data_IF_094123790978
#
_entry.id   IF_094123790978
#
_cell.length_a   1.000
_cell.length_b   1.000
_cell.length_c   1.000
_cell.angle_alpha   90.00
_cell.angle_beta   90.00
_cell.angle_gamma   90.00
#
_symmetry.space_group_name_H-M   'P 1'
#
loop_
_entity.id
_entity.type
_entity.pdbx_description
1 polymer ?
#
# COMPACT_ATOMS: atom_id res chain seq x y z
N UNK A 1 24.37 -10.60 -1.26
CA UNK A 1 24.37 -11.49 -1.85
C UNK A 1 23.05 -12.17 -1.98
N UNK A 2 23.47 -12.97 -3.54
CA UNK A 2 21.84 -13.47 -3.88
C UNK A 2 21.95 -14.87 -4.18
N UNK A 3 20.73 -15.84 -4.32
CA UNK A 3 20.63 -17.36 -4.48
C UNK A 3 19.37 -17.34 -5.45
N UNK A 4 19.66 -18.74 -6.66
CA UNK A 4 18.64 -19.12 -6.76
C UNK A 4 18.28 -19.92 -5.52
N UNK A 5 16.82 -20.65 -5.48
CA UNK A 5 16.33 -21.54 -4.54
C UNK A 5 15.17 -22.03 -5.36
N UNK A 6 14.78 -23.30 -4.88
CA UNK A 6 13.90 -23.95 -5.24
C UNK A 6 12.63 -24.06 -4.40
N UNK A 7 10.87 -23.48 -5.36
CA UNK A 7 9.88 -23.65 -4.51
C UNK A 7 9.28 -24.85 -4.54
N UNK A 8 8.54 -24.66 -3.30
CA UNK A 8 7.90 -26.54 -3.11
C UNK A 8 7.07 -27.33 -4.51
N UNK A 9 6.90 -26.17 -5.21
CA UNK A 9 6.22 -26.59 -6.52
C UNK A 9 7.34 -26.64 -7.64
N UNK A 10 8.87 -27.09 -7.42
CA UNK A 10 9.58 -26.67 -8.30
C UNK A 10 9.66 -26.00 -9.21
N UNK A 11 9.59 -24.92 -9.10
CA UNK A 11 9.55 -23.79 -10.14
C UNK A 11 10.91 -22.78 -9.49
N UNK A 12 11.41 -22.26 -9.91
CA UNK A 12 12.80 -21.23 -9.25
C UNK A 12 12.11 -19.91 -8.70
N UNK A 13 13.01 -19.52 -7.82
CA UNK A 13 13.12 -18.29 -7.23
C UNK A 13 14.53 -17.71 -6.83
N UNK A 14 14.30 -16.39 -6.59
CA UNK A 14 15.64 -15.66 -6.50
C UNK A 14 15.54 -14.73 -5.12
N UNK A 15 16.45 -15.46 -4.16
CA UNK A 15 16.51 -14.91 -2.78
C UNK A 15 17.64 -13.57 -2.32
N UNK A 16 17.04 -12.44 -1.85
CA UNK A 16 18.53 -12.31 -1.31
C UNK A 16 18.90 -12.56 0.05
N UNK A 17 20.29 -13.33 -0.17
CA UNK A 17 20.93 -13.62 1.28
C UNK A 17 20.75 -13.33 2.77
N UNK A 18 20.59 -12.07 2.68
CA UNK A 18 20.49 -11.34 4.05
C UNK A 18 19.46 -11.11 4.83
N UNK A 19 18.84 -11.35 3.79
CA UNK A 19 17.05 -10.88 4.27
C UNK A 19 16.56 -12.11 4.43
N UNK A 20 16.38 -12.97 3.28
CA UNK A 20 15.78 -13.73 2.99
C UNK A 20 14.71 -13.99 1.96
N UNK A 21 14.69 -12.28 1.36
CA UNK A 21 13.71 -11.80 0.94
C UNK A 21 13.61 -12.48 -0.92
N UNK A 22 12.37 -13.04 -0.92
CA UNK A 22 12.20 -13.47 -2.35
C UNK A 22 11.52 -12.51 -3.63
N UNK A 23 11.98 -12.71 -4.68
CA UNK A 23 11.90 -11.57 -5.59
C UNK A 23 10.33 -12.04 -6.43
N UNK A 24 9.87 -13.50 -6.26
CA UNK A 24 8.77 -14.01 -6.64
C UNK A 24 7.99 -14.95 -5.97
N UNK A 25 7.16 -15.27 -5.79
CA UNK A 25 6.28 -15.63 -5.44
C UNK A 25 6.84 -17.23 -4.90
N UNK A 26 6.57 -17.23 -3.50
CA UNK A 26 7.33 -19.10 -3.07
C UNK A 26 6.42 -20.08 -3.50
N UNK A 27 5.04 -19.75 -3.66
CA UNK A 27 4.03 -20.98 -4.30
C UNK A 27 3.87 -20.45 -5.80
N UNK A 28 3.60 -20.42 -6.50
CA UNK A 28 3.52 -19.80 -7.94
C UNK A 28 4.06 -18.77 -8.73
N UNK A 29 5.22 -18.60 -8.69
CA UNK A 29 6.51 -17.85 -9.73
C UNK A 29 5.23 -17.11 -10.62
N UNK A 30 5.27 -18.50 -11.62
CA UNK A 30 4.50 -18.49 -13.77
C UNK A 30 3.20 -17.63 -12.77
N UNK A 31 2.54 -18.12 -12.19
CA UNK A 31 0.90 -17.37 -11.99
C UNK A 31 0.96 -15.49 -11.52
N UNK A 32 1.84 -15.43 -10.55
CA UNK A 32 2.32 -13.89 -10.27
C UNK A 32 2.84 -13.04 -11.75
N UNK A 33 3.57 -14.01 -12.56
CA UNK A 33 4.45 -13.51 -13.70
C UNK A 33 2.96 -13.21 -14.63
N UNK A 34 2.23 -14.15 -14.33
CA UNK A 34 1.05 -13.59 -15.51
C UNK A 34 0.29 -12.84 -15.24
N UNK A 35 0.24 -12.53 -13.90
CA UNK A 35 -0.92 -11.10 -13.35
C UNK A 35 -0.24 -9.67 -13.51
N UNK A 36 1.29 -9.68 -13.46
CA UNK A 36 2.18 -8.64 -13.35
C UNK A 36 2.55 -8.09 -15.04
N UNK A 37 2.33 -9.61 -16.10
CA UNK A 37 2.32 -9.38 -17.35
C UNK A 37 1.28 -8.45 -17.80
N UNK A 38 0.04 -8.44 -17.08
CA UNK A 38 -1.39 -7.46 -17.73
C UNK A 38 -1.15 -6.19 -17.31
N UNK A 39 -0.94 -6.23 -16.35
CA UNK A 39 0.17 -4.45 -16.07
C UNK A 39 0.51 -3.74 -16.36
N UNK A 40 1.81 -4.36 -17.62
CA UNK A 40 2.46 -4.05 -18.77
C UNK A 40 1.52 -3.63 -20.08
N UNK A 41 1.62 -2.45 -20.54
CA UNK A 41 1.58 -1.66 -21.55
C UNK A 41 1.23 -2.74 -22.80
N UNK A 42 0.17 -2.77 -23.11
CA UNK A 42 0.04 -2.81 -24.78
C UNK A 42 0.78 -2.07 -25.60
N UNK A 43 1.93 -2.22 -26.40
CA UNK A 43 1.98 -1.30 -27.60
C UNK A 43 0.84 -1.28 -28.70
N UNK A 44 0.71 0.60 -28.82
CA UNK A 44 -0.32 0.64 -29.77
C UNK A 44 0.32 0.85 -31.21
N UNK A 45 1.54 1.04 -31.40
CA UNK A 45 2.12 0.84 -32.84
C UNK A 45 3.06 0.04 -32.92
N UNK A 46 4.07 -0.40 -33.84
CA UNK A 46 4.94 -1.30 -34.05
C UNK A 46 6.61 -0.81 -33.95
N UNK A 47 6.47 0.71 -33.75
CA UNK A 47 6.96 1.79 -33.46
C UNK A 47 7.02 2.18 -31.97
N UNK A 48 6.30 1.60 -31.18
CA UNK A 48 6.37 1.83 -29.20
C UNK A 48 7.44 0.97 -28.73
N UNK A 49 8.39 1.53 -28.26
CA UNK A 49 8.85 0.11 -27.06
C UNK A 49 8.94 0.02 -25.86
N UNK A 50 8.74 -1.27 -24.81
CA UNK A 50 8.29 -1.29 -23.99
C UNK A 50 9.75 -1.42 -23.43
N UNK A 51 9.71 -0.42 -22.00
CA UNK A 51 10.87 -0.31 -21.39
C UNK A 51 10.88 -0.80 -19.41
N UNK A 52 10.94 -2.01 -19.41
CA UNK A 52 10.61 -2.62 -18.49
C UNK A 52 12.24 -2.75 -17.23
N UNK A 53 11.52 -1.92 -16.31
CA UNK A 53 12.25 -2.23 -14.92
C UNK A 53 12.45 -3.14 -13.82
N UNK A 54 13.52 -3.98 -13.94
CA UNK A 54 13.69 -4.78 -13.09
C UNK A 54 13.10 -6.52 -13.99
N UNK A 55 14.06 -7.35 -14.06
CA UNK A 55 13.29 -8.72 -14.67
C UNK A 55 13.56 -9.93 -13.65
N UNK A 56 14.11 -9.59 -12.70
CA UNK A 56 14.18 -11.22 -11.94
C UNK A 56 15.05 -11.83 -12.56
N UNK A 57 13.54 -13.15 -12.52
CA UNK A 57 14.05 -14.59 -13.35
C UNK A 57 13.30 -14.80 -14.33
N UNK A 58 12.49 -13.33 -14.77
CA UNK A 58 11.75 -13.37 -16.40
C UNK A 58 10.06 -13.64 -16.33
N UNK A 59 9.38 -14.35 -15.63
CA UNK A 59 8.64 -14.79 -15.43
C UNK A 59 7.20 -13.65 -15.32
N UNK A 60 7.14 -12.70 -15.67
CA UNK A 60 6.31 -11.73 -16.25
C UNK A 60 6.92 -11.23 -17.51
N UNK A 61 8.15 -11.12 -18.29
CA UNK A 61 8.02 -10.62 -19.66
C UNK A 61 8.08 -12.05 -20.16
N UNK A 62 8.22 -13.04 -19.80
CA UNK A 62 8.24 -14.60 -20.85
C UNK A 62 6.42 -14.54 -21.05
N UNK A 63 5.36 -14.17 -19.78
CA UNK A 63 3.92 -14.63 -19.90
C UNK A 63 3.47 -13.34 -20.69
N UNK A 64 4.11 -12.05 -20.95
CA UNK A 64 4.24 -10.62 -21.86
C UNK A 64 4.19 -11.29 -22.75
N UNK A 65 4.94 -11.75 -23.26
CA UNK A 65 5.93 -12.17 -24.94
C UNK A 65 4.83 -13.41 -25.33
N UNK A 66 4.62 -14.41 -24.57
CA UNK A 66 3.22 -14.96 -24.94
C UNK A 66 2.16 -14.79 -25.03
N UNK A 67 1.78 -13.47 -24.68
CA UNK A 67 -0.01 -13.34 -24.72
C UNK A 67 0.59 -11.85 -26.07
N UNK A 68 1.34 -11.53 -26.10
CA UNK A 68 1.10 -10.73 -27.87
C UNK A 68 0.91 -11.12 -28.65
N UNK A 69 0.02 -10.97 -29.48
CA UNK A 69 -0.89 -11.46 -30.74
C UNK A 69 0.19 -10.89 -32.12
N UNK A 70 1.15 -10.20 -31.73
CA UNK A 70 2.02 -8.70 -32.51
C UNK A 70 3.73 -9.20 -32.49
N UNK A 71 4.75 -9.10 -33.25
CA UNK A 71 5.85 -8.11 -33.12
C UNK A 71 5.98 -7.11 -31.52
N UNK A 72 6.41 -7.35 -30.73
CA UNK A 72 6.82 -6.05 -29.72
C UNK A 72 8.27 -5.46 -30.16
N UNK A 73 8.54 -4.54 -29.29
CA UNK A 73 10.19 -4.16 -28.58
C UNK A 73 10.37 -3.72 -27.19
N UNK A 74 10.87 -4.92 -26.61
CA UNK A 74 11.00 -4.78 -25.47
C UNK A 74 12.92 -4.24 -25.51
N UNK A 75 12.70 -3.64 -24.51
CA UNK A 75 14.02 -3.22 -23.68
C UNK A 75 13.76 -3.38 -22.06
N UNK A 76 15.10 -4.54 -21.60
CA UNK A 76 14.29 -4.60 -20.04
C UNK A 76 15.77 -3.79 -19.75
N UNK A 77 15.68 -3.58 -18.02
CA UNK A 77 16.77 -3.22 -17.22
C UNK A 77 16.81 -4.11 -15.87
N UNK A 78 17.76 -5.14 -15.42
CA UNK A 78 17.79 -5.55 -14.38
C UNK A 78 18.75 -4.90 -13.84
N UNK A 79 18.17 -3.88 -12.53
CA UNK A 79 19.09 -2.42 -11.96
C UNK A 79 20.43 -3.36 -11.28
N UNK A 80 20.10 -4.33 -10.53
CA UNK A 80 21.42 -4.91 -9.67
C UNK A 80 21.87 -5.39 -10.25
N UNK A 81 22.52 -5.08 -10.82
CA UNK A 81 24.43 -5.60 -11.26
C UNK A 81 24.64 -7.23 -10.80
N UNK A 82 24.86 -7.10 -9.83
CA UNK A 82 25.07 -8.49 -8.58
C UNK A 82 23.95 -10.07 -9.30
N UNK A 83 22.95 -9.70 -9.99
CA UNK A 83 21.96 -10.85 -10.32
C UNK A 83 22.62 -11.16 -11.79
N UNK A 84 23.37 -10.76 -12.55
CA UNK A 84 23.99 -10.76 -13.88
C UNK A 84 23.96 -12.27 -13.52
N UNK A 85 24.92 -12.80 -13.04
CA UNK A 85 25.52 -14.05 -13.09
C UNK A 85 24.26 -15.10 -12.56
N UNK A 86 23.47 -14.87 -12.05
CA UNK A 86 22.51 -16.00 -12.17
C UNK A 86 20.89 -15.67 -13.31
N UNK A 87 20.98 -14.44 -13.29
CA UNK A 87 19.79 -14.60 -14.52
C UNK A 87 20.00 -14.36 -15.79
N UNK A 88 21.39 -14.17 -16.08
CA UNK A 88 21.75 -13.61 -17.51
C UNK A 88 21.15 -14.86 -18.48
N UNK A 89 21.28 -16.53 -17.70
CA UNK A 89 20.83 -17.84 -18.51
C UNK A 89 19.59 -17.95 -18.97
N UNK A 90 18.61 -17.27 -17.94
CA UNK A 90 17.30 -17.16 -18.01
C UNK A 90 16.52 -16.13 -18.90
N UNK A 91 17.26 -14.83 -19.30
CA UNK A 91 17.30 -13.99 -19.97
C UNK A 91 17.75 -14.38 -21.73
N UNK A 92 18.80 -14.88 -21.59
CA UNK A 92 19.46 -16.05 -22.91
C UNK A 92 18.35 -16.69 -23.41
N UNK A 93 17.60 -17.95 -22.60
CA UNK A 93 16.93 -18.42 -23.07
C UNK A 93 15.31 -18.20 -23.45
N UNK A 94 14.80 -17.32 -22.83
CA UNK A 94 13.13 -16.29 -23.29
C UNK A 94 13.87 -15.00 -24.24
N UNK A 95 15.26 -14.66 -24.01
CA UNK A 95 15.49 -13.66 -25.45
C UNK A 95 15.96 -14.63 -26.98
N UNK A 96 16.38 -15.68 -26.94
CA UNK A 96 16.33 -16.40 -27.94
C UNK A 96 14.93 -17.28 -28.55
N UNK A 97 14.20 -17.83 -27.12
CA UNK A 97 12.68 -18.32 -27.81
C UNK A 97 11.59 -17.35 -28.45
N UNK A 98 11.60 -15.58 -27.70
CA UNK A 98 10.74 -15.10 -28.35
C UNK A 98 11.32 -14.44 -29.44
N UNK A 99 12.41 -13.87 -29.44
CA UNK A 99 13.13 -13.45 -31.14
C UNK A 99 12.51 -14.37 -32.03
N UNK A 100 12.69 -15.62 -31.92
CA UNK A 100 12.61 -16.22 -32.95
C UNK A 100 10.75 -16.17 -33.84
N UNK A 101 9.99 -15.67 -32.63
CA UNK A 101 8.67 -15.40 -32.84
C UNK A 101 8.60 -13.57 -33.36
N UNK A 102 9.81 -13.13 -33.72
CA UNK A 102 9.75 -11.87 -34.35
C UNK A 102 10.02 -10.77 -33.40
N UNK A 103 9.83 -11.00 -32.05
CA UNK A 103 9.66 -9.96 -30.70
C UNK A 103 11.60 -8.98 -31.01
N UNK A 104 11.67 -8.19 -30.88
CA UNK A 104 12.88 -7.34 -30.75
C UNK A 104 13.23 -7.19 -28.87
N UNK A 105 14.17 -8.07 -28.60
CA UNK A 105 14.22 -7.98 -26.94
C UNK A 105 15.79 -7.81 -26.48
N UNK A 106 16.06 -6.67 -25.80
CA UNK A 106 17.19 -6.61 -25.13
C UNK A 106 17.10 -6.14 -23.97
N UNK A 107 18.62 -6.15 -23.28
CA UNK A 107 18.44 -6.45 -21.62
C UNK A 107 19.88 -5.81 -21.77
N UNK A 108 19.92 -5.04 -20.15
CA UNK A 108 20.64 -3.85 -19.53
C UNK A 108 20.89 -4.89 -18.10
N UNK A 109 21.83 -5.22 -17.53
CA UNK A 109 22.41 -4.87 -16.20
C UNK A 109 22.85 -4.25 -15.98
N UNK A 110 22.81 -3.40 -14.54
CA UNK A 110 23.11 -2.44 -13.86
C UNK A 110 22.22 -1.55 -14.06
N UNK A 111 22.30 -0.32 -13.06
CA UNK A 111 21.67 1.18 -13.26
C UNK A 111 22.50 1.81 -13.89
N UNK A 112 24.09 1.57 -13.56
CA UNK A 112 24.95 2.63 -13.67
C UNK A 112 25.41 2.62 -15.32
N UNK A 113 25.30 0.97 -15.67
CA UNK A 113 25.46 1.04 -16.95
C UNK A 113 24.64 1.45 -17.86
N UNK A 114 23.30 1.19 -17.40
CA UNK A 114 22.33 2.11 -18.23
C UNK A 114 22.43 3.23 -18.42
N UNK A 115 22.61 4.05 -17.56
CA UNK A 115 22.85 5.61 -17.47
C UNK A 115 24.34 6.14 -17.91
N UNK A 116 25.36 5.36 -18.22
CA UNK A 116 26.45 5.85 -18.83
C UNK A 116 26.11 6.25 -20.28
N UNK A 117 24.98 6.07 -21.08
CA UNK A 117 24.79 5.98 -22.46
C UNK A 117 23.31 7.03 -22.17
N UNK A 118 22.79 7.99 -23.17
CA UNK A 118 21.74 8.38 -23.56
C UNK A 118 20.62 7.21 -23.87
N UNK A 119 19.33 7.42 -23.62
CA UNK A 119 18.79 6.12 -23.51
C UNK A 119 18.23 5.82 -25.17
N UNK A 120 18.68 6.97 -25.94
CA UNK A 120 18.49 6.44 -27.72
C UNK A 120 19.42 5.29 -27.83
N UNK A 121 20.66 5.40 -27.44
CA UNK A 121 21.31 4.21 -27.14
C UNK A 121 21.17 3.00 -27.13
N UNK A 122 20.43 2.51 -25.93
CA UNK A 122 19.34 1.07 -25.55
C UNK A 122 18.32 1.22 -26.75
N UNK A 123 17.88 1.85 -27.28
CA UNK A 123 16.68 1.95 -28.00
C UNK A 123 16.42 1.29 -29.48
N UNK A 124 15.53 0.73 -29.90
CA UNK A 124 15.48 0.07 -31.04
C UNK A 124 15.54 1.38 -32.14
N UNK A 125 15.88 1.43 -33.64
CA UNK A 125 16.30 2.64 -34.73
C UNK A 125 15.27 3.38 -35.01
N UNK A 126 13.93 2.56 -35.01
CA UNK A 126 12.64 2.81 -35.30
C UNK A 126 11.76 3.63 -34.14
N UNK A 127 11.95 3.24 -33.05
CA UNK A 127 11.61 3.35 -31.53
C UNK A 127 10.87 5.22 -31.72
N UNK A 128 9.52 5.19 -31.74
CA UNK A 128 9.28 6.91 -31.80
C UNK A 128 8.47 6.81 -30.22
N UNK A 129 7.76 6.27 -29.45
CA UNK A 129 6.83 5.61 -28.27
C UNK A 129 7.94 5.22 -27.22
N UNK A 130 8.12 5.14 -25.81
CA UNK A 130 8.44 4.37 -24.97
C UNK A 130 7.30 4.30 -24.08
N UNK A 131 7.08 3.32 -23.63
CA UNK A 131 6.12 3.13 -22.69
C UNK A 131 6.77 1.99 -21.06
N UNK A 132 7.13 2.84 -20.39
CA UNK A 132 7.73 2.39 -19.09
C UNK A 132 7.12 1.90 -18.34
N UNK A 133 7.32 0.70 -17.53
CA UNK A 133 6.56 -0.83 -16.84
C UNK A 133 7.73 -0.77 -15.70
N UNK A 134 7.32 -0.31 -14.55
CA UNK A 134 8.26 -1.05 -12.99
C UNK A 134 8.27 -2.16 -12.95
N UNK A 135 8.30 -3.49 -12.63
CA UNK A 135 7.96 -4.55 -11.93
C UNK A 135 7.97 -4.17 -10.19
N UNK A 136 6.49 -4.91 -9.71
CA UNK A 136 6.40 -3.91 -8.62
C UNK A 136 7.29 -4.79 -7.42
N UNK A 137 8.04 -5.61 -7.72
CA UNK A 137 9.11 -6.28 -6.19
C UNK A 137 10.46 -4.59 -6.49
N UNK A 138 10.96 -4.67 -7.36
CA UNK A 138 11.75 -3.92 -7.71
C UNK A 138 11.40 -2.28 -7.64
N UNK A 139 10.29 -1.58 -7.48
CA UNK A 139 9.78 -0.38 -7.03
C UNK A 139 9.27 -0.45 -5.85
N UNK A 140 8.98 -1.40 -4.92
CA UNK A 140 9.20 -1.76 -3.33
C UNK A 140 10.43 -2.12 -2.74
N UNK A 141 11.06 -2.65 -3.25
CA UNK A 141 12.05 -2.89 -2.35
C UNK A 141 13.67 -2.19 -2.64
N UNK A 142 14.00 -1.49 -4.17
CA UNK A 142 14.62 -0.88 -4.94
C UNK A 142 14.10 0.31 -4.67
N UNK A 143 13.66 0.88 -4.22
CA UNK A 143 13.35 2.18 -4.14
C UNK A 143 14.31 3.47 -4.77
N UNK A 144 14.99 3.67 -4.10
CA UNK A 144 16.16 4.56 -5.20
C UNK A 144 16.53 4.10 -6.31
N UNK A 145 17.28 2.88 -6.62
CA UNK A 145 17.28 2.61 -7.84
C UNK A 145 16.10 2.98 -8.95
N UNK A 146 14.73 2.81 -8.21
CA UNK A 146 13.69 2.70 -8.92
C UNK A 146 13.31 4.32 -9.53
N UNK A 147 13.70 5.08 -8.43
CA UNK A 147 13.70 6.80 -8.58
C UNK A 147 14.57 7.56 -9.32
N UNK A 148 15.89 6.91 -9.44
CA UNK A 148 17.01 6.75 -10.36
C UNK A 148 17.01 6.44 -11.98
N UNK A 149 16.32 5.70 -11.99
CA UNK A 149 16.17 5.27 -13.39
C UNK A 149 14.47 6.00 -13.71
N UNK A 150 13.61 6.48 -12.97
CA UNK A 150 12.37 7.09 -13.43
C UNK A 150 12.62 8.75 -13.96
N UNK A 151 14.15 8.94 -13.46
CA UNK A 151 14.61 10.36 -13.28
C UNK A 151 15.42 10.24 -14.67
N UNK A 152 16.20 9.24 -14.61
CA UNK A 152 16.87 9.02 -15.89
C UNK A 152 15.65 9.07 -17.51
N UNK A 153 14.88 8.69 -17.45
CA UNK A 153 13.61 8.94 -17.76
C UNK A 153 13.12 10.07 -18.44
N UNK A 154 13.32 10.99 -17.43
CA UNK A 154 13.51 12.81 -17.59
C UNK A 154 13.85 13.18 -18.14
N UNK A 155 15.18 13.11 -18.24
CA UNK A 155 16.14 13.61 -19.30
C UNK A 155 15.96 13.74 -20.43
N UNK A 156 14.94 12.65 -21.18
CA UNK A 156 15.15 12.36 -22.83
C UNK A 156 13.94 12.51 -23.43
N UNK A 157 12.89 13.29 -22.45
CA UNK A 157 11.45 13.39 -23.09
C UNK A 157 10.30 12.78 -23.50
N UNK A 158 8.75 12.73 -23.01
CA UNK A 158 7.53 12.41 -23.14
C UNK A 158 7.06 11.08 -23.19
N UNK A 159 6.72 10.78 -21.77
CA UNK A 159 5.48 9.75 -21.93
C UNK A 159 5.07 9.55 -20.26
N UNK A 160 3.65 9.95 -20.48
CA UNK A 160 2.81 10.72 -19.44
C UNK A 160 1.91 10.00 -18.45
N UNK A 161 1.87 8.53 -19.33
CA UNK A 161 0.91 7.74 -18.88
C UNK A 161 0.26 6.91 -17.90
N UNK A 162 1.80 6.08 -17.31
CA UNK A 162 1.82 5.64 -16.22
C UNK A 162 1.56 6.00 -14.74
N UNK A 163 2.47 7.54 -14.53
CA UNK A 163 2.60 8.65 -13.65
C UNK A 163 0.90 8.80 -13.59
N UNK A 164 -0.09 8.61 -14.01
CA UNK A 164 -1.54 9.16 -14.03
C UNK A 164 -2.74 8.95 -12.84
N UNK A 165 -2.31 7.67 -13.01
CA UNK A 165 -3.43 6.77 -11.81
C UNK A 165 -3.37 6.75 -10.37
N UNK A 166 -2.17 6.19 -9.94
CA UNK A 166 -1.84 6.14 -8.39
C UNK A 166 -1.14 7.20 -7.77
N UNK A 167 -0.04 7.89 -8.11
CA UNK A 167 0.60 9.18 -7.57
C UNK A 167 -0.74 10.50 -7.92
N UNK A 168 -1.22 10.53 -8.86
CA UNK A 168 -2.35 11.63 -8.74
C UNK A 168 -3.28 11.69 -7.35
N UNK A 169 -3.53 10.35 -7.26
CA UNK A 169 -4.91 10.08 -5.79
C UNK A 169 -4.04 10.64 -4.94
N UNK A 170 -2.79 9.87 -4.82
CA UNK A 170 -2.35 10.28 -2.93
C UNK A 170 -1.80 11.75 -2.78
N UNK A 171 -1.42 12.10 -4.26
CA UNK A 171 -0.43 13.51 -4.06
C UNK A 171 -2.08 14.37 -3.77
N UNK A 172 -3.13 14.39 -4.81
CA UNK A 172 -4.17 14.95 -4.62
C UNK A 172 -5.00 15.34 -2.98
N UNK A 173 -5.02 13.78 -2.41
CA UNK A 173 -5.33 13.76 -0.93
C UNK A 173 -4.43 14.77 -0.18
N UNK A 174 -2.95 14.09 -0.42
CA UNK A 174 -2.33 14.95 0.28
C UNK A 174 -2.17 16.59 0.64
N UNK A 175 -2.46 16.74 -0.47
CA UNK A 175 -2.80 18.25 -0.71
C UNK A 175 -4.29 18.69 0.17
N UNK A 176 -5.48 18.22 -0.60
CA UNK A 176 -6.66 18.24 -0.02
C UNK A 176 -6.98 18.21 1.36
N UNK A 177 -6.28 17.07 1.90
CA UNK A 177 -6.59 16.53 3.18
C UNK A 177 -5.40 18.03 4.22
N UNK A 178 -4.75 18.04 3.53
CA UNK A 178 -3.61 19.13 4.61
C UNK A 178 -4.43 20.59 4.39
N UNK A 179 -4.91 21.02 3.10
CA UNK A 179 -5.33 22.27 3.25
C UNK A 179 -7.13 22.07 3.86
N UNK A 180 -7.49 21.09 4.23
CA UNK A 180 -8.78 20.52 5.06
C UNK A 180 -8.46 20.70 6.46
N UNK A 181 -7.93 20.68 6.83
CA UNK A 181 -7.02 20.59 8.17
C UNK A 181 -7.02 22.05 8.70
N UNK A 182 -6.65 23.07 7.97
CA UNK A 182 -6.23 24.24 8.05
C UNK A 182 -8.04 25.15 7.74
N UNK A 183 -8.76 24.90 7.02
CA UNK A 183 -9.82 25.39 6.54
C UNK A 183 -11.03 24.96 7.65
N UNK A 184 -10.60 23.46 7.87
CA UNK A 184 -11.75 22.92 8.65
C UNK A 184 -11.45 22.92 10.67
N UNK A 185 -12.45 23.18 11.10
CA UNK A 185 -12.30 23.13 12.70
C UNK A 185 -12.18 21.46 13.18
N UNK A 186 -12.04 21.12 12.16
CA UNK A 186 -12.12 19.23 12.58
C UNK A 186 -10.65 18.97 13.12
N UNK A 187 -10.43 18.85 14.71
CA UNK A 187 -9.72 18.68 15.40
C UNK A 187 -8.89 17.93 15.19
N UNK A 188 -7.56 17.87 14.52
CA UNK A 188 -6.57 17.01 13.76
C UNK A 188 -5.27 17.19 14.52
N UNK A 189 -4.47 16.07 14.77
CA UNK A 189 -3.04 15.87 14.99
C UNK A 189 -2.32 14.89 15.01
N UNK A 190 -0.86 15.48 14.50
CA UNK A 190 -0.13 14.45 14.26
C UNK A 190 0.45 13.82 15.37
N UNK A 191 0.47 12.72 15.09
CA UNK A 191 1.28 11.74 15.97
C UNK A 191 2.50 11.62 15.63
N UNK A 192 3.59 11.76 17.33
CA UNK A 192 5.03 12.35 17.08
C UNK A 192 5.48 11.38 17.83
N UNK A 193 4.92 10.83 18.97
CA UNK A 193 5.32 9.45 19.86
C UNK A 193 4.69 9.14 20.77
N UNK A 194 4.99 8.61 21.94
CA UNK A 194 4.66 8.00 22.88
C UNK A 194 4.87 8.70 24.05
N UNK A 195 4.19 9.04 25.48
CA UNK A 195 5.13 9.12 26.51
C UNK A 195 6.08 7.23 27.19
N UNK A 196 7.02 7.77 27.90
CA UNK A 196 7.98 6.95 28.00
C UNK A 196 7.29 5.74 29.08
N UNK A 197 7.39 4.42 28.52
CA UNK A 197 6.91 3.53 29.05
C UNK A 197 5.46 3.59 29.53
N UNK A 198 4.70 4.36 28.81
CA UNK A 198 3.44 4.00 29.13
C UNK A 198 2.65 3.01 28.37
N UNK A 199 2.33 2.58 27.54
CA UNK A 199 2.32 1.00 26.69
C UNK A 199 3.03 0.11 27.02
N UNK A 200 4.09 0.14 28.07
CA UNK A 200 4.41 -1.48 29.16
C UNK A 200 3.30 -1.71 29.66
N UNK A 201 3.28 -3.04 29.52
CA UNK A 201 1.61 -4.01 30.15
C UNK A 201 0.55 -3.81 29.38
N UNK A 202 0.59 -2.60 28.89
CA UNK A 202 -0.94 -2.56 27.87
C UNK A 202 -0.79 -3.85 26.83
N UNK A 203 -2.10 -3.77 26.87
CA UNK A 203 -2.88 -4.97 25.59
C UNK A 203 -3.30 -3.71 24.18
N UNK A 204 -2.38 -4.12 22.84
CA UNK A 204 -2.92 -3.52 21.77
C UNK A 204 -4.29 -4.78 21.27
N UNK A 205 -5.50 -4.46 21.20
CA UNK A 205 -6.46 -5.34 20.34
C UNK A 205 -6.62 -5.16 18.61
N UNK A 206 -6.51 -5.22 17.51
CA UNK A 206 -7.00 -4.70 16.36
C UNK A 206 -7.65 -6.04 15.95
N UNK A 207 -9.15 -5.19 15.36
CA UNK A 207 -9.62 -6.32 14.43
C UNK A 207 -9.49 -5.88 13.18
N UNK A 208 -9.57 -6.75 12.29
CA UNK A 208 -9.38 -7.06 10.65
C UNK A 208 -11.13 -7.50 10.62
N UNK A 209 -11.46 -7.62 9.02
CA UNK A 209 -13.03 -7.59 8.78
C UNK A 209 -13.04 -8.48 8.30
N UNK A 210 -12.42 -9.98 8.63
CA UNK A 210 -12.78 -11.55 8.37
C UNK A 210 -13.75 -12.32 8.89
N UNK A 211 -14.88 -13.01 8.49
CA UNK A 211 -15.96 -13.52 8.90
C UNK A 211 -15.86 -14.17 10.07
N UNK A 212 -14.64 -14.57 10.79
CA UNK A 212 -14.12 -15.48 11.94
C UNK A 212 -14.52 -13.88 13.00
N UNK A 213 -14.51 -12.24 12.83
CA UNK A 213 -14.84 -11.60 14.05
C UNK A 213 -16.25 -11.54 14.75
N UNK A 214 -17.05 -12.07 13.72
CA UNK A 214 -18.42 -12.74 14.07
C UNK A 214 -18.52 -13.46 15.54
N UNK A 215 -17.42 -14.78 15.14
CA UNK A 215 -17.37 -15.64 16.41
C UNK A 215 -16.38 -15.28 17.42
N UNK A 216 -15.80 -14.16 17.20
CA UNK A 216 -14.97 -13.57 18.17
C UNK A 216 -16.07 -12.56 19.03
N UNK A 217 -16.80 -12.07 18.16
CA UNK A 217 -17.24 -10.69 18.98
C UNK A 217 -17.82 -11.03 20.19
N UNK A 218 -18.57 -12.21 20.87
CA UNK A 218 -18.50 -12.34 22.18
C UNK A 218 -17.26 -12.12 23.12
N UNK A 219 -15.95 -12.31 22.84
CA UNK A 219 -15.12 -12.44 23.84
C UNK A 219 -14.68 -11.08 23.70
N UNK A 220 -14.86 -10.17 22.52
CA UNK A 220 -14.39 -8.74 22.83
C UNK A 220 -15.14 -8.26 23.50
N UNK A 221 -16.58 -8.12 23.60
CA UNK A 221 -17.19 -7.52 24.44
C UNK A 221 -17.11 -8.07 26.10
N UNK A 222 -16.67 -9.02 26.40
CA UNK A 222 -16.57 -9.89 27.70
C UNK A 222 -15.06 -9.44 28.55
N UNK A 223 -13.98 -9.11 27.42
CA UNK A 223 -12.84 -8.77 27.69
C UNK A 223 -12.58 -7.04 27.60
N UNK A 224 -13.75 -6.20 27.29
CA UNK A 224 -13.23 -4.82 26.20
C UNK A 224 -12.55 -4.31 27.42
N UNK A 225 -12.46 -4.16 28.51
CA UNK A 225 -11.49 -3.58 29.54
C UNK A 225 -10.42 -4.21 29.96
N UNK A 226 -9.89 -4.78 29.35
CA UNK A 226 -8.81 -5.50 28.99
C UNK A 226 -7.59 -5.29 28.04
N UNK A 227 -8.07 -4.23 27.08
CA UNK A 227 -7.13 -4.07 25.78
C UNK A 227 -7.24 -2.77 25.48
N UNK A 228 -6.81 -1.93 24.51
CA UNK A 228 -7.11 -0.66 23.39
C UNK A 228 -7.50 -1.39 22.48
N UNK A 229 -8.81 -0.96 21.72
CA UNK A 229 -9.05 -1.56 20.75
C UNK A 229 -8.92 -0.72 19.49
N UNK A 230 -8.09 -1.24 18.67
CA UNK A 230 -8.24 -0.29 17.36
C UNK A 230 -8.68 -1.06 16.33
N UNK A 231 -9.92 -0.71 15.67
CA UNK A 231 -10.87 -1.19 14.41
C UNK A 231 -10.13 -0.96 13.31
N UNK A 232 -10.44 -1.96 12.23
CA UNK A 232 -10.36 -1.11 10.90
C UNK A 232 -11.72 -0.67 10.87
N UNK A 233 -11.61 0.56 9.74
CA UNK A 233 -12.74 0.88 9.06
C UNK A 233 -13.84 -0.17 8.50
N UNK A 234 -12.60 -1.56 7.81
CA UNK A 234 -13.96 -2.13 7.08
C UNK A 234 -14.71 -3.28 8.55
N UNK A 235 -14.25 -3.60 9.69
CA UNK A 235 -14.60 -4.16 10.75
C UNK A 235 -15.69 -3.28 11.78
N UNK A 236 -15.32 -1.76 11.41
CA UNK A 236 -16.09 -0.78 12.78
C UNK A 236 -17.49 -0.42 12.31
N UNK A 237 -18.67 -1.32 11.15
CA UNK A 237 -19.62 -1.36 11.05
C UNK A 237 -19.74 -2.78 11.88
N UNK A 238 -19.55 -3.74 12.00
CA UNK A 238 -19.78 -4.75 12.87
C UNK A 238 -19.67 -4.86 14.17
N UNK A 239 -18.47 -3.87 14.65
CA UNK A 239 -18.20 -3.72 16.45
C UNK A 239 -19.40 -3.04 16.48
N UNK A 240 -19.54 -2.03 16.18
CA UNK A 240 -20.49 -1.08 16.18
C UNK A 240 -21.78 -1.31 16.84
N UNK A 241 -22.64 -2.27 15.59
CA UNK A 241 -23.39 -2.80 15.68
C UNK A 241 -23.91 -3.83 17.05
N UNK A 242 -23.05 -4.07 17.38
CA UNK A 242 -22.64 -4.52 18.96
C UNK A 242 -22.70 -4.26 19.89
N UNK A 243 -22.47 -2.71 20.06
CA UNK A 243 -22.23 -1.62 20.93
C UNK A 243 -20.93 -1.66 21.61
N UNK A 244 -19.60 -2.21 20.92
CA UNK A 244 -18.17 -1.86 20.93
C UNK A 244 -18.12 -1.28 20.46
N UNK A 245 -17.71 0.13 21.02
CA UNK A 245 -16.92 1.52 20.77
C UNK A 245 -15.50 1.04 20.86
N UNK A 246 -14.72 1.27 19.39
CA UNK A 246 -12.92 1.23 19.20
C UNK A 246 -12.45 2.44 20.18
N UNK A 247 -11.33 2.34 21.14
CA UNK A 247 -10.64 3.76 21.28
C UNK A 247 -9.98 4.49 19.84
N UNK A 248 -9.59 3.70 18.99
CA UNK A 248 -9.33 4.67 17.73
C UNK A 248 -9.87 3.39 16.43
N UNK A 249 -10.27 4.29 15.23
CA UNK A 249 -10.18 3.44 13.57
C UNK A 249 -9.47 3.66 12.86
N UNK A 250 -8.28 2.77 12.13
CA UNK A 250 -7.51 2.84 11.51
C UNK A 250 -8.08 2.94 10.43
N UNK A 251 -8.09 3.78 9.42
CA UNK A 251 -8.06 4.01 7.95
C UNK A 251 -7.29 4.21 7.13
N UNK A 252 -6.54 3.48 6.15
CA UNK A 252 -5.92 3.41 4.73
C UNK A 252 -6.22 3.84 3.89
N UNK A 253 -7.16 3.38 3.02
CA UNK A 253 -7.33 3.52 2.08
C UNK A 253 -7.81 4.88 0.96
N UNK A 254 -7.57 5.31 0.19
CA UNK A 254 -7.17 6.55 -0.29
C UNK A 254 -8.44 6.94 -1.45
N UNK A 255 -9.47 5.58 -1.48
CA UNK A 255 -11.04 5.68 -2.68
C UNK A 255 -11.54 6.00 -1.89
N UNK A 256 -12.62 6.23 -2.63
CA UNK A 256 -14.19 7.06 -2.27
C UNK A 256 -14.88 5.85 -1.32
N UNK A 257 -14.55 4.57 -2.02
CA UNK A 257 -15.35 3.38 -1.34
C UNK A 257 -14.89 3.17 0.30
N UNK A 258 -14.09 4.18 0.93
CA UNK A 258 -13.82 4.23 2.45
C UNK A 258 -15.22 4.58 2.84
N UNK A 259 -15.95 5.49 2.23
CA UNK A 259 -17.73 6.69 2.62
C UNK A 259 -18.31 5.39 2.96
N UNK A 260 -18.42 3.57 2.41
CA UNK A 260 -19.13 2.80 2.75
C UNK A 260 -19.11 2.27 4.01
N UNK A 261 -17.95 2.16 4.54
CA UNK A 261 -17.23 1.88 5.51
C UNK A 261 -17.95 2.90 6.98
N UNK A 262 -17.87 4.15 6.55
CA UNK A 262 -17.96 5.13 7.78
C UNK A 262 -19.63 5.58 7.55
N UNK A 263 -20.10 4.47 8.03
CA UNK A 263 -21.77 4.92 8.14
C UNK A 263 -22.22 6.18 8.93
N UNK A 264 -23.07 7.38 8.76
CA UNK A 264 -23.70 8.00 9.93
C UNK A 264 -23.72 7.42 11.19
N UNK A 265 -23.07 6.69 11.72
CA UNK A 265 -22.99 6.25 12.94
C UNK A 265 -22.09 6.10 13.55
N UNK A 266 -20.94 6.80 13.43
CA UNK A 266 -19.58 6.85 14.05
C UNK A 266 -19.90 7.94 14.92
N UNK A 267 -19.18 7.55 16.16
CA UNK A 267 -19.64 8.50 17.58
C UNK A 267 -18.74 9.18 17.80
N UNK A 268 -19.03 10.86 17.47
CA UNK A 268 -18.56 11.79 17.00
C UNK A 268 -17.01 12.23 17.79
N UNK A 269 -16.88 11.23 18.89
CA UNK A 269 -15.58 11.92 19.70
C UNK A 269 -14.83 10.79 18.83
N UNK A 270 -15.12 9.91 18.10
CA UNK A 270 -14.37 8.57 18.00
C UNK A 270 -12.82 8.69 16.82
N UNK A 271 -11.51 9.09 17.57
CA UNK A 271 -10.98 9.40 16.90
C UNK A 271 -10.27 8.32 15.74
N UNK A 272 -10.24 8.96 14.01
CA UNK A 272 -9.56 8.06 12.97
C UNK A 272 -8.19 8.73 12.76
N UNK A 273 -6.99 7.44 12.85
CA UNK A 273 -5.98 7.25 12.79
C UNK A 273 -5.95 6.97 11.37
N UNK A 274 -5.16 7.76 10.63
CA UNK A 274 -4.96 8.02 9.12
C UNK A 274 -3.67 8.42 8.87
N UNK A 275 -3.20 8.61 7.19
CA UNK A 275 -2.56 9.31 6.95
C UNK A 275 -3.03 10.13 5.82
N UNK A 276 -2.06 11.22 5.45
CA UNK A 276 -2.44 12.51 4.36
C UNK A 276 -2.78 12.08 3.11
N UNK A 277 -2.15 10.53 2.59
CA UNK A 277 -2.74 10.56 1.42
C UNK A 277 -4.07 9.23 1.62
N UNK A 278 -4.77 9.52 2.65
CA UNK A 278 -5.65 8.60 2.59
C UNK A 278 -7.16 9.41 2.08
N UNK A 279 -8.25 8.72 2.31
CA UNK A 279 -9.92 9.23 1.56
C UNK A 279 -9.83 10.27 2.37
N UNK A 280 -10.17 11.33 0.96
CA UNK A 280 -10.63 12.91 1.37
C UNK A 280 -11.64 13.13 2.15
N UNK A 281 -12.37 11.82 2.34
CA UNK A 281 -13.97 11.85 2.91
C UNK A 281 -13.46 11.97 4.41
N UNK A 282 -12.79 11.10 4.68
CA UNK A 282 -12.18 11.12 6.11
C UNK A 282 -12.03 12.98 6.79
N UNK A 283 -11.81 13.20 5.93
CA UNK A 283 -11.34 14.56 6.58
C UNK A 283 -11.90 15.36 6.84
N UNK A 284 -13.55 15.23 5.70
CA UNK A 284 -14.40 15.84 5.92
C UNK A 284 -15.30 15.71 7.41
N UNK A 285 -15.38 14.65 7.76
CA UNK A 285 -15.75 13.92 9.15
C UNK A 285 -15.64 14.86 10.19
N UNK A 286 -16.36 15.06 11.09
CA UNK A 286 -16.13 15.97 12.31
C UNK A 286 -15.65 15.08 13.58
N UNK A 287 -15.21 14.10 13.22
CA UNK A 287 -14.33 13.15 13.98
C UNK A 287 -12.93 13.90 14.01
N UNK A 288 -12.34 13.57 15.44
CA UNK A 288 -11.08 13.50 15.54
C UNK A 288 -9.90 12.58 14.53
N UNK A 289 -9.07 13.76 13.90
CA UNK A 289 -7.88 12.79 13.17
C UNK A 289 -6.08 12.67 13.68
N UNK A 290 -6.48 12.01 13.86
CA UNK A 290 -5.16 11.27 14.12
C UNK A 290 -4.07 11.00 13.19
N UNK A 291 -3.18 11.49 12.58
CA UNK A 291 -2.52 11.39 11.17
C UNK A 291 -1.41 10.95 11.51
N UNK A 292 -1.03 9.97 11.45
CA UNK A 292 0.45 9.20 11.01
C UNK A 292 0.93 9.22 10.00
N UNK A 293 2.67 9.60 9.70
CA UNK A 293 3.62 9.20 8.84
C UNK A 293 3.48 7.84 7.89
N UNK A 294 3.26 7.88 6.58
CA UNK A 294 3.59 6.92 6.10
C UNK A 294 5.16 6.54 5.72
N UNK A 295 5.49 5.54 4.50
CA UNK A 295 6.65 5.75 3.80
C UNK A 295 6.47 6.51 2.60
N UNK A 296 5.03 7.11 2.17
CA UNK A 296 4.64 7.91 1.33
C UNK A 296 5.81 9.58 1.00
N UNK A 297 6.74 9.58 -0.19
CA UNK A 297 7.18 10.70 -0.31
C UNK A 297 6.76 12.23 0.20
N UNK A 298 5.65 12.45 0.12
CA UNK A 298 5.01 13.83 0.86
C UNK A 298 4.77 13.53 2.13
N UNK A 299 4.80 12.63 2.98
CA UNK A 299 4.48 11.89 3.95
C UNK A 299 5.84 12.15 4.65
N UNK A 300 6.83 11.94 3.90
CA UNK A 300 8.60 11.78 4.65
C UNK A 300 9.27 13.13 4.47
N UNK A 301 8.94 14.24 3.41
CA UNK A 301 9.64 15.32 3.71
C UNK A 301 8.33 16.40 4.58
N UNK A 302 7.10 16.19 4.49
CA UNK A 302 6.63 16.97 5.63
C UNK A 302 6.94 16.86 7.08
N UNK A 303 7.46 15.34 7.31
CA UNK A 303 7.84 15.16 8.63
C UNK A 303 8.98 15.40 9.03
N UNK A 304 10.19 15.46 7.66
CA UNK A 304 11.58 15.72 7.43
C UNK A 304 11.47 17.49 8.08
N UNK A 305 10.61 18.16 7.15
CA UNK A 305 10.62 19.62 7.33
C UNK A 305 9.86 20.10 8.79
N UNK A 306 9.15 19.35 9.08
CA UNK A 306 7.92 20.10 10.74
C UNK A 306 8.23 18.79 11.79
N UNK A 307 8.57 17.90 11.27
CA UNK A 307 7.78 16.90 12.57
C UNK A 307 9.14 15.99 12.60
N UNK A 308 10.65 16.72 12.57
CA UNK A 308 11.55 15.28 12.46
C UNK A 308 11.86 13.98 13.75
N UNK A 309 10.70 13.96 14.93
CA UNK A 309 11.14 13.36 15.27
C UNK A 309 9.82 12.16 15.54
N UNK A 310 8.68 12.71 14.58
CA UNK A 310 7.56 11.88 14.24
C UNK A 310 7.65 10.83 13.73
N UNK A 311 7.47 9.37 13.97
CA UNK A 311 7.30 8.13 13.45
C UNK A 311 6.87 8.12 12.18
N UNK A 312 7.45 7.08 11.17
CA UNK A 312 6.92 6.45 10.05
C UNK A 312 6.43 4.81 10.67
N UNK A 313 5.27 4.88 10.39
CA UNK A 313 4.60 3.86 10.31
C UNK A 313 4.41 3.05 8.91
N UNK A 314 5.15 1.91 9.05
CA UNK A 314 5.58 0.78 7.91
C UNK A 314 4.69 -0.18 8.03
N UNK A 315 4.11 -0.61 6.11
CA UNK A 315 2.87 -1.79 6.26
C UNK A 315 3.58 -2.69 5.19
N UNK A 316 4.38 -3.14 5.69
CA UNK A 316 4.87 -4.52 4.98
C UNK A 316 3.77 -5.37 4.61
N UNK A 317 3.04 -5.74 5.40
CA UNK A 317 2.00 -6.81 5.06
C UNK A 317 0.93 -6.13 4.12
N UNK A 318 0.72 -4.80 4.04
CA UNK A 318 0.13 -4.27 2.50
C UNK A 318 -1.35 -4.11 2.80
N UNK A 319 -1.57 -4.43 4.01
CA UNK A 319 -3.13 -4.33 4.75
C UNK A 319 -2.98 -3.91 6.21
N UNK A 320 -4.28 -3.33 6.68
CA UNK A 320 -4.88 -2.76 7.76
C UNK A 320 -3.84 -3.09 8.82
N UNK A 321 -3.82 -4.86 8.84
CA UNK A 321 -3.00 -5.13 10.37
C UNK A 321 -1.51 -5.04 10.52
N UNK A 322 -1.13 -4.43 8.87
CA UNK A 322 0.37 -4.43 8.94
C UNK A 322 0.85 -3.08 9.93
N UNK A 323 -0.07 -1.98 9.69
CA UNK A 323 -0.46 -0.66 10.10
C UNK A 323 -0.45 -0.88 11.63
N UNK A 324 -1.21 -1.62 12.03
CA UNK A 324 -1.64 -2.04 13.90
C UNK A 324 -0.28 -2.64 13.98
N UNK A 325 0.32 -3.38 13.56
CA UNK A 325 1.57 -4.21 13.93
C UNK A 325 2.48 -2.73 14.34
N UNK A 326 2.66 -2.29 13.12
CA UNK A 326 3.64 -0.73 12.95
C UNK A 326 2.71 0.00 14.27
N UNK A 327 2.02 0.42 14.70
CA UNK A 327 1.54 1.08 15.49
C UNK A 327 1.75 0.40 17.00
N UNK A 328 1.51 -0.74 16.89
CA UNK A 328 1.87 -1.35 18.18
C UNK A 328 3.58 -1.32 18.75
N UNK A 329 4.45 -1.92 17.48
CA UNK A 329 6.01 -1.33 17.98
C UNK A 329 6.33 -0.18 18.05
N UNK A 330 6.06 0.82 17.41
CA UNK A 330 6.79 1.95 17.50
C UNK A 330 6.26 2.29 19.12
N UNK A 331 5.21 2.20 19.59
CA UNK A 331 4.14 2.69 20.81
C UNK A 331 4.85 2.01 21.87
N UNK A 332 5.70 1.05 21.71
CA UNK A 332 6.17 -0.14 22.22
C UNK A 332 5.35 -0.70 23.16
N UNK A 333 3.94 -1.19 22.90
CA UNK A 333 3.06 -1.86 23.16
C UNK A 333 3.48 -3.45 23.79
N UNK A 334 3.47 -3.34 24.79
CA UNK A 334 4.12 -4.99 25.32
C UNK A 334 3.33 -6.36 24.66
N UNK A 335 2.05 -6.03 24.53
CA UNK A 335 1.01 -7.20 23.36
C UNK A 335 0.16 -6.30 22.49
N UNK A 336 0.24 -7.26 21.10
CA UNK A 336 -0.81 -6.91 19.92
C UNK A 336 -1.30 -8.94 20.48
N UNK A 337 -2.88 -8.24 19.78
CA UNK A 337 -3.78 -9.57 19.62
C UNK A 337 -4.79 -8.61 18.48
N UNK A 338 -4.85 -9.56 17.73
CA UNK A 338 -5.13 -10.32 15.88
C UNK A 338 -6.27 -10.57 16.17
N UNK A 339 -7.52 -10.14 15.73
CA UNK A 339 -8.83 -10.82 15.68
C UNK A 339 -9.65 -10.45 14.36
N UNK A 340 -9.86 -11.12 13.95
CA UNK A 340 -10.56 -10.84 12.38
C UNK A 340 -9.42 -10.98 11.07
N UNK A 341 -8.33 -11.20 11.42
CA UNK A 341 -6.70 -11.32 10.11
C UNK A 341 -7.16 -12.22 9.53
N UNK A 342 -7.78 -13.80 9.96
CA UNK A 342 -7.21 -15.24 9.38
C UNK A 342 -8.02 -15.04 7.97
N UNK A 343 -8.48 -13.91 7.09
CA UNK A 343 -8.81 -14.55 5.69
C UNK A 343 -9.57 -15.25 5.67
N UNK A 344 -9.93 -16.06 6.54
CA UNK A 344 -10.88 -17.37 6.20
C UNK A 344 -11.95 -16.81 5.33
N UNK A 345 -12.81 -17.63 5.23
CA UNK A 345 -14.31 -17.48 4.26
C UNK A 345 -15.35 -18.26 4.98
N UNK A 346 -16.08 -17.58 5.41
CA UNK A 346 -17.34 -18.77 5.38
C UNK A 346 -18.82 -18.61 4.80
N UNK A 347 -19.21 -19.37 4.24
CA UNK A 347 -20.34 -19.17 3.33
C UNK A 347 -19.70 -18.21 1.96
N UNK A 348 -19.03 -18.51 1.24
CA UNK A 348 -18.34 -17.46 0.42
C UNK A 348 -18.08 -15.86 1.03
N UNK A 349 -18.45 -15.74 2.09
CA UNK A 349 -17.83 -14.26 2.58
C UNK A 349 -16.64 -14.34 2.47
N UNK A 350 -16.43 -12.74 2.58
CA UNK A 350 -14.82 -12.47 2.20
C UNK A 350 -14.52 -11.56 3.60
N UNK A 351 -15.69 -11.19 3.86
CA UNK A 351 -15.91 -10.24 5.12
C UNK A 351 -16.62 -10.53 6.21
N UNK A 352 -16.73 -9.97 7.45
CA UNK A 352 -17.86 -9.67 8.35
C UNK A 352 -19.02 -9.22 7.81
N UNK A 353 -20.33 -9.42 8.39
CA UNK A 353 -21.75 -8.44 7.90
C UNK A 353 -21.38 -7.24 8.62
N UNK A 354 -21.90 -6.52 7.70
CA UNK A 354 -22.18 -5.06 8.14
C UNK A 354 -21.06 -4.38 7.60
N UNK A 355 -20.45 -4.84 7.23
CA UNK A 355 -19.02 -4.34 6.57
C UNK A 355 -19.38 -2.97 5.53
N UNK A 356 -18.36 -2.00 4.97
CA UNK A 356 -19.29 -1.21 3.62
C UNK A 356 -18.93 -1.76 2.61
N UNK A 357 -18.96 -3.06 2.14
CA UNK A 357 -18.64 -3.70 0.82
C UNK A 357 -20.42 -4.45 0.96
N UNK A 358 -20.96 -4.78 2.02
CA UNK A 358 -22.37 -5.28 2.15
C UNK A 358 -23.08 -3.87 1.86
N UNK A 359 -22.88 -2.61 2.56
CA UNK A 359 -23.54 -1.49 2.36
C UNK A 359 -23.44 -0.96 1.08
N UNK A 360 -22.55 -1.02 0.30
CA UNK A 360 -22.35 -0.90 -0.91
C UNK A 360 -23.15 -2.02 -1.84
N UNK A 361 -23.17 -3.04 -1.83
CA UNK A 361 -24.09 -4.10 -2.69
C UNK A 361 -25.47 -4.06 -2.34
N UNK A 362 -25.45 -3.39 -1.21
CA UNK A 362 -27.65 -3.44 -0.76
C UNK A 362 -28.16 -2.70 -1.97
N UNK A 363 -27.46 -1.68 -2.30
CA UNK A 363 -28.04 -0.75 -3.65
C UNK A 363 -28.49 -1.45 -4.81
N UNK A 364 -27.69 -2.61 -5.20
CA UNK A 364 -28.00 -3.51 -6.41
C UNK A 364 -28.85 -4.88 -5.86
N UNK A 365 -29.31 -5.15 -5.01
CA UNK A 365 -29.97 -6.37 -4.61
C UNK A 365 -31.56 -5.86 -5.31
N UNK A 366 -31.77 -6.76 -5.55
CA UNK A 366 -33.25 -7.16 -6.36
C UNK A 366 -34.31 -8.59 -5.99
N UNK A 367 -34.98 -7.83 -5.94
CA UNK A 367 -35.83 -9.89 -6.19
C UNK A 367 -35.13 -10.65 -6.46
N UNK A 368 -34.63 -10.95 -7.39
CA UNK A 368 -33.66 -11.72 -8.17
C UNK A 368 -31.96 -11.82 -8.11
N UNK A 369 -31.75 -10.48 -7.75
CA UNK A 369 -30.71 -9.95 -7.23
C UNK A 369 -29.97 -10.10 -5.50
N UNK A 370 -29.52 -11.40 -5.44
CA UNK A 370 -28.72 -11.89 -3.59
C UNK A 370 -27.53 -11.38 -3.74
N UNK A 371 -27.37 -11.16 -2.45
CA UNK A 371 -25.41 -10.84 -1.48
C UNK A 371 -24.81 -12.45 -2.04
N UNK A 372 -25.73 -13.43 -2.12
CA UNK A 372 -24.93 -14.96 -2.32
C UNK A 372 -24.33 -14.62 -3.60
N UNK A 373 -25.61 -14.15 -4.87
CA UNK A 373 -25.39 -14.30 -5.92
C UNK A 373 -24.17 -13.08 -6.92
N UNK A 374 -24.21 -11.95 -5.81
CA UNK A 374 -23.73 -11.09 -6.79
C UNK A 374 -22.12 -11.11 -5.65
N UNK A 375 -22.30 -11.35 -4.40
CA UNK A 375 -21.11 -11.57 -3.20
C UNK A 375 -19.92 -12.71 -3.24
N UNK A 376 -21.06 -13.78 -3.23
CA UNK A 376 -20.29 -15.11 -2.31
C UNK A 376 -20.33 -15.96 -3.66
N UNK A 377 -20.31 -15.97 -4.71
CA UNK A 377 -20.62 -17.11 -5.36
C UNK A 377 -19.04 -17.22 -5.47
N UNK A 378 -18.44 -18.88 -5.65
CA UNK A 378 -17.05 -19.16 -5.87
C UNK A 378 -16.46 -18.55 -7.24
N UNK A 379 -15.71 -18.18 -7.74
CA UNK A 379 -14.86 -17.18 -8.64
C UNK A 379 -13.42 -17.89 -8.57
N UNK A 380 -12.50 -18.64 -9.89
CA UNK A 380 -11.27 -19.03 -9.49
C UNK A 380 -10.55 -17.81 -9.37
N UNK A 381 -10.68 -16.79 -9.33
CA UNK A 381 -9.69 -15.95 -8.81
C UNK A 381 -9.58 -16.15 -7.21
N UNK A 382 -10.61 -16.61 -6.33
CA UNK A 382 -10.77 -16.46 -4.81
C UNK A 382 -9.37 -17.34 -4.08
N UNK A 383 -8.88 -18.37 -4.87
CA UNK A 383 -8.33 -18.98 -3.87
C UNK A 383 -6.77 -18.21 -3.78
N UNK A 384 -6.46 -17.48 -4.18
CA UNK A 384 -5.17 -17.10 -4.62
C UNK A 384 -4.53 -15.40 -3.97
N UNK A 385 -5.45 -15.96 -2.40
CA UNK A 385 -5.11 -14.58 -0.95
C UNK A 385 -4.43 -15.34 -0.11
N UNK A 386 -3.70 -16.18 -0.09
CA UNK A 386 -3.20 -17.25 1.21
C UNK A 386 -1.95 -16.26 1.99
N UNK A 387 -1.46 -15.44 0.66
CA UNK A 387 0.45 -15.20 1.00
C UNK A 387 0.31 -14.15 1.97
N UNK A 388 -0.34 -13.27 2.41
CA UNK A 388 -0.42 -12.18 3.41
C UNK A 388 -1.06 -12.45 5.02
N UNK A 389 -1.67 -13.70 5.21
CA UNK A 389 -1.49 -14.45 6.64
C UNK A 389 -0.14 -15.13 6.69
N UNK A 390 0.31 -15.34 6.01
CA UNK A 390 1.47 -16.25 6.22
C UNK A 390 2.58 -15.19 6.91
N UNK A 391 3.07 -13.70 6.09
CA UNK A 391 3.56 -12.78 6.09
C UNK A 391 3.22 -12.63 7.77
N UNK A 392 1.92 -12.44 7.91
CA UNK A 392 1.83 -12.04 9.53
C UNK A 392 2.22 -12.96 10.15
N UNK A 393 1.84 -14.67 10.34
CA UNK A 393 2.52 -15.79 10.65
C UNK A 393 3.85 -15.72 11.16
N UNK A 394 4.48 -15.42 9.51
CA UNK A 394 5.97 -15.74 9.77
C UNK A 394 6.38 -14.08 10.83
N UNK A 395 6.10 -13.27 10.57
CA UNK A 395 6.69 -11.62 11.37
C UNK A 395 5.99 -11.86 12.55
N UNK A 396 4.75 -12.08 12.74
CA UNK A 396 4.65 -12.52 14.39
C UNK A 396 3.75 -13.30 14.55
N UNK A 397 4.09 -14.64 14.73
CA UNK A 397 3.27 -16.09 14.96
C UNK A 397 2.54 -16.16 16.36
N UNK A 398 3.33 -15.67 17.63
CA UNK A 398 3.01 -15.10 18.55
C UNK A 398 1.37 -14.26 18.87
N UNK A 399 1.36 -13.57 17.81
CA UNK A 399 -0.32 -12.90 17.45
C UNK A 399 -1.61 -14.12 17.18
N UNK A 400 -1.00 -15.18 17.30
CA UNK A 400 -2.24 -16.22 16.74
C UNK A 400 -2.42 -17.20 17.64
N UNK A 401 -1.91 -17.01 18.87
CA UNK A 401 -2.17 -18.24 19.90
C UNK A 401 -4.08 -18.10 20.94
N UNK A 402 -4.09 -19.56 21.02
CA UNK A 402 -4.89 -19.74 21.64
C UNK A 402 -6.33 -19.11 22.25
N UNK A 403 -5.41 -18.73 23.74
CA UNK A 403 -5.88 -18.14 24.66
C UNK A 403 -4.63 -17.38 25.29
N UNK A 404 -5.00 -15.82 25.07
CA UNK A 404 -3.97 -15.09 25.25
C UNK A 404 -4.34 -14.72 26.79
N UNK A 405 -5.25 -14.59 27.02
CA UNK A 405 -6.04 -14.04 28.52
C UNK A 405 -6.25 -14.78 29.85
N UNK A 406 -5.87 -15.81 29.96
CA UNK A 406 -6.03 -16.80 31.19
C UNK A 406 -4.55 -16.22 31.76
N UNK A 407 -3.05 -15.38 31.52
CA UNK A 407 -2.14 -15.12 31.76
C UNK A 407 -2.01 -13.36 32.53
N UNK A 408 -3.41 -12.63 32.15
CA UNK A 408 -2.74 -10.76 32.18
C UNK A 408 -3.32 -10.94 33.89
N UNK A 409 -2.44 -9.57 34.40
CA UNK A 409 -2.43 -9.43 35.07
C UNK A 409 -3.67 -8.44 34.91
N UNK A 410 -4.73 -7.68 36.06
CA UNK A 410 -5.49 -7.24 35.92
C UNK A 410 -4.93 -5.56 36.37
N UNK A 411 -4.25 -5.40 34.96
CA UNK A 411 -3.65 -3.80 35.32
C UNK A 411 -4.93 -2.55 34.70
N UNK A 412 -4.73 -1.37 35.31
CA UNK A 412 -5.89 -1.05 34.80
C UNK A 412 -5.47 -0.47 33.90
N UNK A 413 -6.48 -0.28 32.72
CA UNK A 413 -6.43 0.51 31.04
C UNK A 413 -6.42 1.92 31.62
N UNK A 414 -5.21 2.58 30.88
CA UNK A 414 -5.14 3.73 30.75
C UNK A 414 -5.48 4.03 29.79
N UNK A 415 -6.38 5.29 29.47
CA UNK A 415 -6.70 5.75 28.20
C UNK A 415 -5.59 5.78 27.11
N UNK A 416 -5.79 5.32 25.71
CA UNK A 416 -5.12 5.21 24.55
C UNK A 416 -4.20 6.94 24.21
N UNK A 417 -4.98 7.72 24.29
CA UNK A 417 -4.87 9.27 24.35
C UNK A 417 -4.15 9.83 24.83
N UNK A 418 -4.16 9.60 25.96
CA UNK A 418 -3.44 10.26 26.96
C UNK A 418 -1.68 9.32 27.41
N UNK A 419 -1.49 8.34 26.53
CA UNK A 419 -0.25 8.02 26.43
C UNK A 419 0.55 8.87 24.78
N UNK A 420 -0.07 8.93 24.26
CA UNK A 420 0.31 9.65 22.63
C UNK A 420 0.72 10.84 22.70
N UNK A 421 1.89 11.45 22.00
CA UNK A 421 2.47 12.65 21.99
C UNK A 421 2.00 12.82 21.01
N UNK A 422 1.13 14.24 20.82
CA UNK A 422 1.13 14.62 19.52
C UNK A 422 1.65 16.18 19.39
N UNK A 423 1.44 16.30 18.14
CA UNK A 423 1.78 18.13 17.41
C UNK A 423 0.98 18.66 16.64
N UNK A 424 0.53 19.78 16.81
CA UNK A 424 -0.51 20.45 15.84
C UNK A 424 0.14 20.55 14.43
N UNK A 425 -0.73 20.00 13.70
CA UNK A 425 -0.56 20.18 12.35
C UNK A 425 -0.33 21.63 11.49
N UNK A 426 -1.07 22.63 12.38
CA UNK A 426 -0.63 23.61 11.84
C UNK A 426 1.15 24.39 12.11
N UNK A 427 1.80 23.74 12.86
CA UNK A 427 3.26 23.92 12.66
C UNK A 427 3.58 23.66 10.96
N UNK A 428 3.00 23.16 9.93
CA UNK A 428 3.34 23.35 8.68
C UNK A 428 3.14 24.58 8.57
N UNK A 429 4.00 25.36 7.99
CA UNK A 429 3.86 26.83 7.13
C UNK A 429 3.34 26.37 5.97
N UNK A 430 2.07 26.36 6.19
CA UNK A 430 1.13 25.97 4.79
C UNK A 430 1.65 26.87 3.21
N UNK A 431 1.85 28.22 3.58
CA UNK A 431 2.41 29.08 2.47
C UNK A 431 3.52 28.38 2.17
N UNK A 432 4.63 28.24 2.83
CA UNK A 432 5.71 27.19 2.75
C UNK A 432 5.44 26.03 1.71
N UNK A 433 4.84 25.21 1.95
CA UNK A 433 4.16 23.94 1.71
C UNK A 433 3.72 23.81 0.47
N UNK A 434 2.61 25.27 0.18
CA UNK A 434 1.95 25.53 -0.99
C UNK A 434 3.76 25.68 -2.20
N UNK A 435 4.24 26.54 -1.60
CA UNK A 435 5.37 27.28 -2.32
C UNK A 435 6.55 25.87 -2.65
N UNK A 436 6.83 25.37 -1.46
CA UNK A 436 7.07 23.59 -2.07
C UNK A 436 6.47 22.74 -2.82
N UNK A 437 5.71 23.14 -2.66
CA UNK A 437 4.47 21.95 -3.84
C UNK A 437 4.56 22.23 -5.55
N UNK A 438 4.79 24.05 -5.19
CA UNK A 438 4.74 25.17 -6.73
C UNK A 438 6.22 24.69 -7.36
N UNK A 439 6.98 25.26 -6.69
CA UNK A 439 8.13 25.24 -6.81
C UNK A 439 8.96 23.77 -7.43
N UNK A 440 8.34 22.75 -7.16
CA UNK A 440 8.22 21.30 -7.21
C UNK A 440 7.48 20.50 -7.83
N UNK A 441 6.96 21.26 -8.98
CA UNK A 441 5.67 21.25 -10.19
C UNK A 441 6.52 19.34 -10.61
N UNK A 442 7.13 19.62 -10.62
CA UNK A 442 7.73 17.75 -11.13
C UNK A 442 6.86 16.70 -10.16
N UNK A 443 6.83 16.45 -8.60
CA UNK A 443 5.85 15.98 -8.37
C UNK A 443 4.03 16.07 -8.48
N UNK A 444 4.04 17.16 -9.12
CA UNK A 444 2.39 17.58 -9.57
C UNK A 444 2.26 16.92 -10.77
N UNK A 445 3.17 16.91 -11.10
CA UNK A 445 3.09 16.41 -12.93
C UNK A 445 1.95 16.66 -14.04
N UNK A 446 0.94 17.00 -13.25
CA UNK A 446 0.09 17.83 -14.21
C UNK A 446 -0.86 19.32 -13.85
N UNK A 447 -0.25 19.79 -12.97
CA UNK A 447 -0.76 21.05 -12.68
C UNK A 447 -2.11 21.28 -11.81
N UNK A 448 -1.97 20.41 -10.94
CA UNK A 448 -2.73 19.87 -9.73
C UNK A 448 -2.91 20.76 -8.84
N UNK A 449 -1.83 21.54 -8.13
CA UNK A 449 -1.72 22.53 -7.37
C UNK A 449 -2.64 24.07 -7.56
N UNK A 450 -3.45 23.80 -8.98
CA UNK A 450 -4.22 24.91 -8.99
C UNK A 450 -5.83 24.19 -9.58
N UNK A 451 -6.86 24.44 -9.23
CA UNK A 451 -7.12 25.97 -8.87
C UNK A 451 -8.09 26.16 -7.71
N UNK A 452 -7.45 24.99 -6.38
CA UNK A 452 -7.66 25.06 -5.39
C UNK A 452 -6.50 25.90 -4.10
N UNK A 453 -5.32 25.81 -4.95
CA UNK A 453 -4.12 26.20 -4.08
C UNK A 453 -3.99 27.66 -4.57
N UNK A 454 -3.98 27.77 -6.12
CA UNK A 454 -4.56 29.34 -6.24
C UNK A 454 -5.41 30.62 -6.25
N UNK A 455 -6.43 29.95 -5.69
CA UNK A 455 -7.62 30.81 -4.68
C UNK A 455 -7.82 30.92 -3.63
N UNK A 456 -6.12 30.50 -2.68
CA UNK A 456 -6.05 30.82 -1.04
C UNK A 456 -4.95 32.43 -1.95
N UNK A 457 -6.19 33.57 -1.35
CA UNK A 457 -5.32 34.66 -1.67
C UNK A 457 -4.11 35.00 -1.19
N UNK A 458 -3.04 35.44 -2.19
CA UNK A 458 -1.59 36.34 -1.31
C UNK A 458 -2.12 37.25 -0.47
N UNK A 459 -1.75 36.57 1.09
CA UNK A 459 -1.99 37.80 1.79
C UNK A 459 -1.15 38.58 1.96
N UNK A 460 -1.31 39.81 1.73
CA UNK A 460 -0.28 40.69 1.25
C UNK A 460 0.36 41.16 2.31
N UNK A 461 2.49 41.18 1.63
CA UNK A 461 3.27 41.93 2.70
C UNK A 461 2.82 43.19 3.70
N UNK A 462 3.25 42.79 4.90
CA UNK A 462 3.24 44.11 5.90
C UNK A 462 4.02 43.49 6.38
#
# INVERSE_FOLDING_TARGET
MYRLISNPNGTLNLEEIQSGFLFHSRFHPTSEGERIAEQIPTPQSDRETILIFGFGLGYHVEAYLQKANKPVNVLILEPIVALKSIVEKFSERISKSYKMHGHRIRIVFGLDEFLSQPLSFWLFQDTNKISPFLHPVYSRKFQDLALSFLDSLKQNSQNIAARNYFQRIWVRNCVRNLTSIFENSNPSLILTGAKDDFFKDQTLLFTGASPSLEEETDWILKNRNRFHLLASDTSLGWILNFGIVPDAVLSLDSSRGTLFHFRNILPKKLPILTWLGGSTYIFDLPNPKWIYFSTHPLDQILRSLFFSQAPILENPSLNMAGIAVSFAKQLKYDRLILKGVDFQRNGGRTHCRSSGYEVYDRFFLSRKESLFKTRFQKSKSWEKRFSILEILKKQSSELFKSDPMSNFPKAEIKKLAEGLVWEDPKKIRLEQWIRFCTVHSDLDLKNYFSPRILNIPPVIES
#
